data_IF_812949858443
#
_entry.id   IF_812949858443
#
_cell.length_a   1.000
_cell.length_b   1.000
_cell.length_c   1.000
_cell.angle_alpha   90.00
_cell.angle_beta   90.00
_cell.angle_gamma   90.00
#
_symmetry.space_group_name_H-M   'P 1'
#
loop_
_entity.id
_entity.type
_entity.pdbx_description
1 polymer ?
#
# COMPACT_ATOMS: atom_id res chain seq x y z
N UNK A 1 3.57 12.17 -4.86
CA UNK A 1 4.74 12.36 -5.95
C UNK A 1 6.13 11.75 -5.11
N UNK A 2 6.82 11.09 -5.30
CA UNK A 2 8.11 10.48 -4.58
C UNK A 2 7.76 8.91 -3.91
N UNK A 3 6.51 8.44 -3.85
CA UNK A 3 6.38 6.88 -3.37
C UNK A 3 6.37 6.00 -4.76
N UNK A 4 6.72 4.80 -4.66
CA UNK A 4 6.14 3.77 -5.74
C UNK A 4 5.15 2.57 -5.06
N UNK A 5 4.21 2.83 -6.31
CA UNK A 5 3.78 1.84 -5.74
C UNK A 5 3.95 0.20 -6.68
N UNK A 6 3.82 -0.74 -5.97
CA UNK A 6 4.94 -1.65 -7.06
C UNK A 6 3.15 -2.34 -7.34
N UNK A 7 3.75 -3.39 -8.11
CA UNK A 7 2.47 -4.73 -8.50
C UNK A 7 1.45 -5.16 -7.63
N UNK A 8 0.43 -5.17 -8.16
CA UNK A 8 -0.53 -6.10 -7.01
C UNK A 8 -0.77 -5.45 -5.29
N UNK A 9 -0.09 -4.35 -5.59
CA UNK A 9 -0.52 -3.75 -3.89
C UNK A 9 -1.78 -2.84 -4.34
N UNK A 10 -3.13 -3.13 -3.41
CA UNK A 10 -4.05 -2.31 -2.87
C UNK A 10 -4.05 -1.98 -1.83
N UNK A 11 -4.61 -0.75 -1.56
CA UNK A 11 -4.40 0.91 -1.27
C UNK A 11 -5.96 0.65 -0.49
N UNK A 12 -5.90 0.72 0.48
CA UNK A 12 -7.63 1.29 0.91
C UNK A 12 -8.13 2.64 0.99
N UNK A 13 -9.68 2.53 0.54
CA UNK A 13 -10.19 3.83 0.56
C UNK A 13 -9.67 5.02 1.68
N UNK A 14 -9.51 6.01 1.38
CA UNK A 14 -9.09 7.12 2.19
C UNK A 14 -7.47 7.16 2.70
N UNK A 15 -6.67 6.09 1.99
CA UNK A 15 -5.19 6.16 2.63
C UNK A 15 -4.64 7.01 2.51
N UNK A 16 -3.53 7.32 3.31
CA UNK A 16 -2.30 8.38 2.83
C UNK A 16 -0.89 7.76 2.73
N UNK A 17 0.03 7.48 1.82
CA UNK A 17 0.64 6.76 1.18
C UNK A 17 2.08 7.80 1.29
N UNK A 18 2.56 7.42 2.73
CA UNK A 18 4.28 8.09 2.88
C UNK A 18 5.19 7.50 2.64
N UNK A 19 5.14 6.42 2.38
CA UNK A 19 6.51 5.27 1.72
C UNK A 19 6.00 4.29 0.85
N UNK A 20 7.32 3.53 0.02
CA UNK A 20 6.97 3.30 -0.87
C UNK A 20 5.93 1.56 -0.67
N UNK A 21 5.09 1.25 -1.49
CA UNK A 21 4.45 -0.14 -1.45
C UNK A 21 5.11 -1.35 -2.20
N UNK A 22 5.12 -2.17 -1.47
CA UNK A 22 5.57 -3.53 -1.78
C UNK A 22 4.77 -4.40 -2.56
N UNK A 23 5.01 -4.75 -3.46
CA UNK A 23 4.13 -5.78 -4.43
C UNK A 23 3.10 -6.69 -3.24
N UNK A 24 2.43 -6.95 -3.99
CA UNK A 24 1.28 -7.72 -3.44
C UNK A 24 1.31 -7.58 -1.94
N UNK A 25 0.56 -6.43 -1.60
CA UNK A 25 0.53 -6.10 -0.24
C UNK A 25 -0.92 -5.08 -0.03
N UNK A 26 -1.56 -5.56 0.74
CA UNK A 26 -2.61 -4.61 1.30
C UNK A 26 -2.19 -3.64 2.80
N UNK A 27 -2.54 -2.37 2.13
CA UNK A 27 -2.04 -1.18 3.21
C UNK A 27 -3.44 -0.24 2.84
N UNK A 28 -3.43 0.70 4.12
CA UNK A 28 -4.59 1.26 4.61
C UNK A 28 -4.23 2.08 5.53
N UNK A 29 -5.63 3.18 5.46
CA UNK A 29 -4.88 4.00 6.77
C UNK A 29 -4.32 5.42 6.54
N UNK A 30 -4.53 6.28 7.52
CA UNK A 30 -3.75 7.69 7.77
C UNK A 30 -2.87 7.88 8.63
N UNK A 31 -1.75 7.73 8.68
CA UNK A 31 -0.75 6.96 7.84
C UNK A 31 -1.50 5.46 7.04
N UNK A 32 -1.19 5.04 5.86
CA UNK A 32 -1.18 3.85 5.38
C UNK A 32 0.12 2.88 5.88
N UNK A 33 -0.99 2.00 6.44
CA UNK A 33 0.17 1.24 7.37
C UNK A 33 -0.09 -0.54 6.62
N UNK A 34 0.96 -1.16 6.85
CA UNK A 34 0.70 -2.57 6.37
C UNK A 34 -0.27 -3.36 6.93
N UNK A 35 -1.22 -3.65 6.12
CA UNK A 35 -2.25 -4.99 6.76
C UNK A 35 -2.32 -6.33 6.63
N UNK A 36 -1.64 -6.70 5.28
CA UNK A 36 -1.52 -8.33 4.81
C UNK A 36 -0.73 -8.10 3.65
N UNK A 37 -0.16 -9.47 3.46
CA UNK A 37 0.25 -9.68 2.15
C UNK A 37 -1.07 -10.29 1.34
N UNK A 38 -1.06 -10.03 0.15
CA UNK A 38 -2.01 -10.16 -0.84
C UNK A 38 -1.49 -11.60 -1.85
N UNK A 39 -2.12 -12.85 -1.96
CA UNK A 39 -1.75 -13.61 -2.96
C UNK A 39 -1.65 -13.43 -4.30
N UNK A 40 -0.92 -13.69 -5.11
CA UNK A 40 -1.18 -13.35 -6.85
C UNK A 40 -1.79 -14.28 -7.29
#
# INVERSE_FOLDING_TARGET
PGVTISENAVLGAGSVITHDVEPNTLVAGNPAKFIRKIKP
#
